data_IF_305608643202
#
_entry.id   IF_305608643202
#
_cell.length_a   1.000
_cell.length_b   1.000
_cell.length_c   1.000
_cell.angle_alpha   90.00
_cell.angle_beta   90.00
_cell.angle_gamma   90.00
#
_symmetry.space_group_name_H-M   'P 1'
#
loop_
_entity.id
_entity.type
_entity.pdbx_description
1 polymer ?
#
# COMPACT_ATOMS: atom_id res chain seq x y z
N UNK A 1 -2.77 -12.73 -6.09
CA UNK A 1 -3.15 -11.44 -6.01
C UNK A 1 -4.32 -11.28 -6.62
N UNK A 2 -4.97 -10.20 -6.00
CA UNK A 2 -6.48 -9.15 -6.53
C UNK A 2 -6.36 -8.46 -7.75
N UNK A 3 -5.88 -9.33 -8.95
CA UNK A 3 -6.51 -8.66 -9.86
C UNK A 3 -7.89 -7.98 -10.63
N UNK A 4 -8.91 -8.19 -9.71
CA UNK A 4 -10.24 -7.92 -10.03
C UNK A 4 -10.03 -6.74 -9.33
N UNK A 5 -9.76 -6.81 -7.72
CA UNK A 5 -9.67 -5.41 -6.89
C UNK A 5 -9.26 -4.34 -7.07
N UNK A 6 -7.87 -4.31 -8.23
CA UNK A 6 -7.15 -3.36 -8.78
C UNK A 6 -8.05 -2.88 -10.22
N UNK A 7 -8.39 -3.68 -11.06
CA UNK A 7 -9.33 -3.21 -11.43
C UNK A 7 -10.56 -2.38 -11.36
N UNK A 8 -11.16 -2.77 -10.34
CA UNK A 8 -12.05 -2.11 -9.64
C UNK A 8 -11.97 -0.65 -9.16
N UNK A 9 -11.00 -0.42 -8.62
CA UNK A 9 -10.18 0.39 -8.13
C UNK A 9 -10.11 1.51 -9.06
N UNK A 10 -9.45 1.12 -10.26
CA UNK A 10 -9.07 1.78 -11.55
C UNK A 10 -10.05 2.31 -11.87
N UNK A 11 -11.03 0.86 -12.20
CA UNK A 11 -12.45 2.10 -12.71
C UNK A 11 -12.91 2.97 -11.86
N UNK A 12 -13.21 2.95 -10.89
CA UNK A 12 -13.68 4.21 -9.82
C UNK A 12 -12.48 4.89 -9.76
N UNK A 13 -11.06 4.85 -10.08
CA UNK A 13 -10.66 6.78 -9.98
C UNK A 13 -10.69 7.23 -11.61
N UNK A 14 -11.02 6.36 -12.62
CA UNK A 14 -11.03 6.84 -14.07
C UNK A 14 -12.22 7.52 -13.94
N UNK A 15 -13.41 6.54 -13.49
CA UNK A 15 -14.70 7.69 -13.56
C UNK A 15 -14.54 9.50 -12.37
N UNK A 16 -13.78 9.25 -12.05
CA UNK A 16 -13.56 10.76 -10.98
C UNK A 16 -12.00 11.31 -11.81
N UNK A 17 -11.84 10.91 -12.93
CA UNK A 17 -11.02 11.92 -13.70
C UNK A 17 -9.86 11.50 -14.06
N UNK A 18 -9.31 10.64 -12.97
CA UNK A 18 -7.91 10.26 -13.31
C UNK A 18 -7.30 9.45 -14.17
N UNK A 19 -6.21 9.60 -14.93
CA UNK A 19 -5.54 8.88 -15.88
C UNK A 19 -4.79 8.24 -14.67
N UNK A 20 -4.61 6.64 -14.92
CA UNK A 20 -4.02 5.54 -14.26
C UNK A 20 -2.86 4.74 -14.82
N UNK A 21 -1.97 4.59 -14.19
CA UNK A 21 -1.23 3.14 -14.27
C UNK A 21 -0.80 2.01 -13.43
N UNK A 22 -1.37 0.99 -13.93
CA UNK A 22 -1.58 -0.44 -13.10
C UNK A 22 -0.29 -1.39 -13.19
N UNK A 23 0.08 -1.69 -12.32
CA UNK A 23 0.63 -3.14 -12.43
C UNK A 23 2.61 -2.81 -12.53
N UNK A 24 3.20 -1.75 -12.47
CA UNK A 24 4.49 -1.16 -12.41
C UNK A 24 5.37 -2.15 -11.87
N UNK A 25 6.13 -3.02 -12.63
CA UNK A 25 7.48 -4.15 -12.16
C UNK A 25 8.61 -3.37 -11.85
N UNK A 26 8.85 -3.58 -11.03
CA UNK A 26 10.20 -2.83 -10.39
C UNK A 26 11.12 -4.16 -10.21
N UNK A 27 12.05 -5.14 -10.69
CA UNK A 27 12.55 -6.12 -10.47
C UNK A 27 11.32 -7.02 -9.88
N UNK A 28 11.67 -7.24 -8.32
CA UNK A 28 10.55 -7.87 -7.93
C UNK A 28 9.80 -7.58 -7.06
N UNK A 29 9.83 -6.41 -7.08
CA UNK A 29 8.29 -5.30 -6.79
C UNK A 29 7.81 -5.23 -7.60
N UNK A 30 6.40 -4.54 -7.47
CA UNK A 30 5.48 -3.90 -7.64
C UNK A 30 5.06 -2.93 -7.35
N UNK A 31 4.39 -1.91 -8.33
CA UNK A 31 3.62 -1.15 -7.71
C UNK A 31 1.77 -1.26 -8.16
N UNK A 32 1.06 -1.15 -7.85
CA UNK A 32 -0.48 -1.93 -7.71
C UNK A 32 -1.04 -1.03 -8.48
N UNK A 33 -0.96 0.56 -8.63
CA UNK A 33 -1.95 1.66 -9.07
C UNK A 33 -0.87 3.01 -8.82
N UNK A 34 -1.12 3.70 -9.58
CA UNK A 34 -0.78 5.12 -10.12
C UNK A 34 -1.74 5.89 -10.76
N UNK A 35 -2.59 6.91 -9.66
CA UNK A 35 -3.36 8.04 -10.45
C UNK A 35 -2.63 9.36 -10.17
N UNK A 36 -3.16 10.11 -11.44
CA UNK A 36 -2.73 11.18 -11.58
C UNK A 36 -4.12 12.12 -12.43
N UNK A 37 -4.43 13.13 -11.46
CA UNK A 37 -5.71 14.02 -12.07
C UNK A 37 -5.16 15.37 -11.55
N UNK A 38 -5.58 16.13 -12.73
CA UNK A 38 -5.11 17.52 -12.84
C UNK A 38 -6.60 18.41 -11.73
N UNK A 39 -6.35 19.65 -10.79
CA UNK A 39 -7.42 20.09 -10.31
C UNK A 39 -7.86 21.16 -11.31
N UNK A 40 -8.99 22.23 -10.44
CA UNK A 40 -9.56 23.26 -11.47
C UNK A 40 -8.75 24.18 -11.83
N UNK A 41 -7.17 24.43 -11.04
CA UNK A 41 -6.11 25.22 -10.66
C UNK A 41 -5.26 24.83 -11.86
N UNK A 42 -5.36 23.45 -12.15
CA UNK A 42 -4.11 22.65 -13.36
C UNK A 42 -3.36 21.94 -12.05
N UNK A 43 -3.27 22.05 -11.26
CA UNK A 43 -2.18 21.41 -9.80
C UNK A 43 -2.73 20.13 -10.24
N UNK A 44 -1.19 18.71 -10.39
CA UNK A 44 -1.55 17.73 -10.37
C UNK A 44 -1.84 17.21 -8.19
N UNK A 45 -2.89 16.21 -8.76
CA UNK A 45 -2.85 15.22 -8.02
C UNK A 45 -2.35 13.94 -7.94
N UNK A 46 -1.59 13.55 -7.47
CA UNK A 46 -0.54 12.10 -7.63
C UNK A 46 -0.91 11.42 -6.86
N UNK A 47 -1.37 9.75 -6.98
CA UNK A 47 -1.65 8.89 -5.85
C UNK A 47 -0.71 7.44 -6.19
N UNK A 48 -0.64 7.53 -5.12
CA UNK A 48 0.30 6.31 -5.08
C UNK A 48 -0.54 4.93 -4.33
N UNK A 49 -1.54 3.75 -5.05
CA UNK A 49 -2.33 3.11 -4.44
C UNK A 49 -1.99 1.91 -4.70
N UNK A 50 -1.60 0.44 -3.35
CA UNK A 50 -1.65 -0.10 -3.09
C UNK A 50 -3.03 -0.99 -3.22
N UNK A 51 -3.55 -1.94 -2.93
CA UNK A 51 -4.77 -2.73 -3.15
C UNK A 51 -4.28 -4.16 -2.83
N UNK A 52 -5.47 -4.12 -1.33
CA UNK A 52 -4.85 -5.38 -0.12
C UNK A 52 -6.30 -6.01 -0.44
N UNK A 53 -6.58 -6.84 -1.12
CA UNK A 53 -8.16 -7.96 -0.91
C UNK A 53 -7.60 -8.83 -0.53
N UNK A 54 -7.98 -9.63 0.61
CA UNK A 54 -7.16 -10.24 1.23
C UNK A 54 -8.44 -11.06 1.78
N UNK A 55 -8.72 -12.61 2.43
CA UNK A 55 -9.23 -13.20 3.44
C UNK A 55 -9.05 -13.07 4.89
N UNK A 56 -7.69 -12.14 5.12
CA UNK A 56 -7.25 -12.01 6.55
C UNK A 56 -7.29 -10.92 6.73
N UNK A 57 -7.74 -10.35 7.50
CA UNK A 57 -7.37 -9.25 7.94
C UNK A 57 -5.98 -8.07 7.71
N UNK A 58 -6.31 -6.66 7.70
CA UNK A 58 -4.93 -5.69 7.11
C UNK A 58 -3.89 -5.55 8.03
N UNK A 59 -4.36 -6.18 9.68
CA UNK A 59 -3.26 -6.15 10.77
C UNK A 59 -2.69 -7.52 10.80
N UNK A 60 -3.18 -8.52 9.62
CA UNK A 60 -2.21 -9.50 10.00
C UNK A 60 -1.33 -9.65 8.87
N UNK A 61 -1.19 -9.20 7.73
CA UNK A 61 -0.46 -8.61 6.90
C UNK A 61 0.73 -8.46 6.85
N UNK A 62 1.00 -7.53 7.95
CA UNK A 62 2.42 -6.89 8.35
C UNK A 62 3.05 -8.55 8.97
N UNK A 63 4.35 -8.55 9.08
CA UNK A 63 5.16 -9.08 9.84
C UNK A 63 5.64 -8.92 11.31
N UNK A 64 5.63 -9.38 12.28
CA UNK A 64 5.86 -8.88 13.27
C UNK A 64 7.83 -8.55 13.26
N UNK A 65 8.05 -7.46 13.71
CA UNK A 65 9.37 -7.33 13.47
C UNK A 65 10.27 -7.75 14.29
N UNK A 66 11.74 -8.55 13.97
CA UNK A 66 12.45 -8.75 14.84
C UNK A 66 12.41 -8.76 16.13
N UNK A 67 12.73 -6.99 16.27
CA UNK A 67 13.25 -6.85 17.79
C UNK A 67 11.89 -7.47 18.87
N UNK A 68 10.61 -7.05 18.43
CA UNK A 68 9.71 -7.36 19.07
C UNK A 68 9.10 -9.01 19.30
N UNK A 69 9.96 -9.44 18.76
CA UNK A 69 9.82 -11.26 18.38
C UNK A 69 9.59 -12.08 20.07
N UNK A 70 8.76 -12.65 20.29
CA UNK A 70 8.53 -13.51 21.60
C UNK A 70 9.54 -14.94 21.16
N UNK A 71 9.89 -14.67 22.58
CA UNK A 71 10.75 -17.19 21.81
C UNK A 71 9.93 -17.27 21.41
N UNK A 72 10.10 -18.14 20.56
CA UNK A 72 9.73 -19.05 19.67
C UNK A 72 8.35 -19.18 19.00
N UNK A 73 8.04 -17.59 18.67
CA UNK A 73 7.19 -16.48 17.74
C UNK A 73 7.81 -16.73 16.60
N UNK A 74 6.83 -16.82 15.79
CA UNK A 74 7.60 -16.91 14.05
C UNK A 74 6.91 -14.72 13.47
N UNK A 75 7.79 -14.50 12.61
CA UNK A 75 7.36 -13.26 12.24
C UNK A 75 6.33 -12.85 11.46
N UNK A 76 6.03 -14.21 11.04
CA UNK A 76 4.06 -14.75 10.23
C UNK A 76 3.25 -14.88 11.16
N UNK A 77 3.72 -14.84 12.02
CA UNK A 77 2.52 -15.71 13.39
C UNK A 77 0.91 -14.62 12.85
N UNK A 78 0.15 -15.46 13.06
CA UNK A 78 -1.22 -15.15 13.20
C UNK A 78 -1.98 -14.75 14.47
N UNK A 79 -1.13 -14.94 15.57
CA UNK A 79 -1.67 -14.56 16.58
C UNK A 79 -1.79 -12.99 16.91
N UNK A 80 -2.88 -12.74 17.87
CA UNK A 80 -3.19 -11.37 17.72
C UNK A 80 -2.05 -10.37 18.38
N UNK A 81 -1.80 -9.36 17.96
CA UNK A 81 -0.80 -8.24 18.46
C UNK A 81 -0.98 -7.44 19.36
N UNK A 82 -0.36 -7.48 20.12
CA UNK A 82 -0.39 -5.86 21.07
C UNK A 82 -0.29 -4.82 19.63
N UNK A 83 -1.14 -3.69 20.66
CA UNK A 83 -0.78 -1.99 19.71
C UNK A 83 0.57 -2.07 19.51
N UNK A 84 1.74 -1.56 20.75
CA UNK A 84 3.06 -1.49 19.95
C UNK A 84 3.52 -2.31 18.89
N UNK A 85 3.39 -3.26 18.73
CA UNK A 85 3.39 -4.62 17.70
C UNK A 85 2.98 -4.81 16.54
N UNK A 86 1.88 -4.22 16.57
CA UNK A 86 1.29 -3.94 15.40
C UNK A 86 1.38 -2.78 14.67
N UNK A 87 1.42 -1.82 15.31
CA UNK A 87 1.81 -0.64 15.18
C UNK A 87 3.59 -0.65 14.50
N UNK A 88 4.64 -1.43 15.05
CA UNK A 88 5.71 -1.51 14.50
C UNK A 88 6.11 -2.13 12.94
N UNK A 89 4.99 -3.36 13.27
CA UNK A 89 4.78 -3.89 12.29
C UNK A 89 3.84 -3.44 10.76
N UNK A 90 2.89 -2.94 11.08
CA UNK A 90 2.24 -2.31 10.17
C UNK A 90 3.41 -1.14 9.72
N UNK A 91 4.23 -0.43 9.84
CA UNK A 91 5.16 0.60 9.72
C UNK A 91 6.01 0.48 9.20
N UNK A 92 6.62 -1.06 9.08
CA UNK A 92 7.22 -1.76 8.69
C UNK A 92 7.09 -2.21 7.10
N UNK A 93 5.93 -2.75 6.99
CA UNK A 93 4.72 -3.03 6.13
C UNK A 93 4.58 -1.70 5.03
N UNK A 94 4.49 -0.57 5.40
CA UNK A 94 4.29 0.79 4.79
C UNK A 94 5.10 1.47 4.02
N UNK A 95 6.51 1.30 4.99
CA UNK A 95 7.92 1.88 4.27
C UNK A 95 8.48 0.86 3.42
N UNK A 96 8.04 -0.74 3.89
CA UNK A 96 8.35 -1.12 2.49
C UNK A 96 7.48 -1.40 1.13
N UNK A 97 5.93 -1.19 1.16
CA UNK A 97 4.95 -1.23 0.01
C UNK A 97 5.34 0.59 -0.32
N UNK A 98 5.87 1.20 0.39
CA UNK A 98 5.02 2.89 -0.05
C UNK A 98 6.46 3.53 -0.92
N UNK A 99 7.48 3.19 0.28
CA UNK A 99 8.36 4.01 0.71
C UNK A 99 10.07 3.40 -0.31
N UNK A 100 9.89 2.59 -0.61
CA UNK A 100 11.24 1.62 -1.29
C UNK A 100 12.01 2.33 -2.14
N UNK A 101 13.08 2.69 -1.79
CA UNK A 101 13.98 3.84 -2.98
C UNK A 101 13.82 3.17 -4.05
N UNK A 102 13.93 2.14 -4.62
CA UNK A 102 13.20 1.74 -6.00
C UNK A 102 12.09 2.63 -6.65
N UNK A 103 11.26 1.95 -6.02
CA UNK A 103 10.08 2.69 -6.09
C UNK A 103 9.03 4.41 -6.26
N UNK A 104 10.01 5.00 -5.06
CA UNK A 104 9.69 6.19 -5.10
C UNK A 104 10.53 6.85 -6.43
N UNK A 105 12.25 6.37 -6.88
CA UNK A 105 12.68 7.02 -7.52
C UNK A 105 11.89 6.32 -8.97
N UNK A 106 11.33 5.91 -9.22
CA UNK A 106 9.85 5.67 -10.38
C UNK A 106 9.43 6.47 -10.75
N UNK A 107 8.27 6.63 -9.40
CA UNK A 107 7.04 8.10 -9.23
C UNK A 107 7.69 8.99 -9.44
N UNK A 108 8.85 9.53 -9.14
CA UNK A 108 9.45 10.89 -9.81
C UNK A 108 10.00 10.91 -11.17
N UNK A 109 10.68 9.90 -11.70
CA UNK A 109 10.95 10.05 -12.95
C UNK A 109 9.51 9.76 -13.72
N UNK A 110 8.43 9.50 -13.61
CA UNK A 110 7.39 9.74 -13.96
C UNK A 110 6.41 11.16 -13.86
N UNK A 111 6.65 11.27 -12.44
CA UNK A 111 6.10 12.77 -12.69
C UNK A 111 6.22 13.25 -11.48
N UNK A 112 7.50 14.31 -11.57
CA UNK A 112 8.21 14.74 -9.87
C UNK A 112 7.04 15.72 -9.55
N UNK A 113 7.18 15.04 -8.75
CA UNK A 113 5.86 16.03 -7.60
C UNK A 113 5.44 15.03 -6.14
N UNK A 114 4.76 15.61 -4.94
CA UNK A 114 4.27 14.88 -4.36
C UNK A 114 3.06 14.06 -4.12
N UNK A 115 3.68 12.60 -4.12
CA UNK A 115 2.66 11.60 -3.96
C UNK A 115 1.89 11.09 -2.53
N UNK A 116 0.56 11.18 -3.22
CA UNK A 116 0.04 10.42 -1.76
C UNK A 116 0.02 8.93 -1.64
N UNK A 117 0.40 8.24 -0.64
CA UNK A 117 0.32 6.88 -0.10
C UNK A 117 -0.94 6.59 0.41
N UNK A 118 -1.78 5.82 -0.07
CA UNK A 118 -2.93 5.17 -0.17
C UNK A 118 -2.68 3.83 0.02
N UNK A 119 -3.52 2.92 0.98
CA UNK A 119 -4.12 1.33 0.73
C UNK A 119 -5.47 1.68 1.11
N UNK A 120 -6.15 0.43 -0.16
CA UNK A 120 -7.65 -0.21 -0.54
C UNK A 120 -7.57 -1.22 0.37
N UNK A 121 -8.38 -1.77 0.99
CA UNK A 121 -8.44 -2.91 1.81
C UNK A 121 -9.98 -3.19 1.92
N UNK A 122 -9.89 -4.65 2.35
CA UNK A 122 -11.13 -5.02 2.71
C UNK A 122 -11.71 -5.55 4.10
N UNK A 123 -10.88 -6.06 4.73
CA UNK A 123 -10.68 -6.16 6.31
C UNK A 123 -9.80 -5.78 7.03
N UNK A 124 -10.33 -5.05 8.43
CA UNK A 124 -9.63 -4.83 9.15
C UNK A 124 -10.18 -5.51 10.60
N UNK A 125 -9.04 -6.38 11.26
CA UNK A 125 -9.21 -6.74 12.65
C UNK A 125 -9.50 -5.99 13.78
N UNK A 126 -8.38 -5.01 13.36
CA UNK A 126 -7.96 -4.12 14.30
C UNK A 126 -8.60 -2.85 14.49
N UNK A 127 -9.12 -2.41 15.37
CA UNK A 127 -9.78 -0.57 15.36
C UNK A 127 -8.15 0.35 15.84
N UNK A 128 -8.56 1.47 14.91
CA UNK A 128 -7.18 1.95 15.18
C UNK A 128 -6.04 1.92 14.02
N UNK A 129 -6.29 1.26 13.17
CA UNK A 129 -5.23 1.17 12.23
C UNK A 129 -5.10 2.29 11.36
#
# INVERSE_FOLDING_TARGET
MALLAEELVEEWLNRQGYFTIRGIKIGVDEVDLLAIRFDEKGLPECRHIEVQASMRPVSYISRIPKNLLKPGQASTSAAERDEPVLRAGVQEWVEKKFRKPKKTAVLEKLFPNEWSSELVHNIVKSEGL
#
